data_IF_494709939282
#
_entry.id   IF_494709939282
#
_cell.length_a   1.000
_cell.length_b   1.000
_cell.length_c   1.000
_cell.angle_alpha   90.00
_cell.angle_beta   90.00
_cell.angle_gamma   90.00
#
_symmetry.space_group_name_H-M   'P 1'
#
loop_
_entity.id
_entity.type
_entity.pdbx_description
1 polymer ?
#
# COMPACT_ATOMS: atom_id res chain seq x y z
N UNK A 1 -2.75 -16.83 -34.75
CA UNK A 1 -1.99 -16.04 -33.90
C UNK A 1 -0.87 -17.27 -33.50
N UNK A 2 0.20 -17.15 -33.47
CA UNK A 2 0.89 -17.87 -32.87
C UNK A 2 1.90 -17.76 -31.15
N UNK A 3 1.78 -18.38 -30.35
CA UNK A 3 2.70 -18.29 -28.92
C UNK A 3 3.72 -18.88 -28.37
N UNK A 4 4.79 -18.44 -28.07
CA UNK A 4 5.54 -19.42 -27.76
C UNK A 4 5.96 -19.60 -26.38
N UNK A 5 6.98 -20.62 -25.88
CA UNK A 5 6.60 -21.03 -24.43
C UNK A 5 8.31 -21.76 -24.27
N UNK A 6 9.17 -21.69 -22.83
CA UNK A 6 9.94 -22.25 -23.23
C UNK A 6 9.83 -23.10 -21.74
N UNK A 7 11.12 -24.00 -21.22
CA UNK A 7 10.66 -24.50 -19.80
C UNK A 7 10.15 -23.39 -18.55
N UNK A 8 10.40 -22.09 -19.15
CA UNK A 8 10.47 -21.24 -17.85
C UNK A 8 8.88 -20.40 -17.85
N UNK A 9 8.36 -21.13 -18.69
CA UNK A 9 6.48 -20.10 -18.97
C UNK A 9 6.63 -19.34 -20.47
N UNK A 10 5.66 -18.55 -20.78
CA UNK A 10 5.28 -18.07 -21.80
C UNK A 10 6.17 -16.97 -21.89
N UNK A 11 6.59 -16.32 -23.29
CA UNK A 11 7.34 -15.59 -24.00
C UNK A 11 6.48 -14.71 -24.32
N UNK A 12 6.87 -13.39 -22.93
CA UNK A 12 6.11 -12.25 -22.76
C UNK A 12 6.51 -11.16 -23.50
N UNK A 13 7.91 -11.25 -24.22
CA UNK A 13 8.61 -10.02 -24.59
C UNK A 13 9.98 -10.25 -25.50
N UNK A 14 10.31 -9.30 -25.76
CA UNK A 14 11.87 -9.48 -26.29
C UNK A 14 12.82 -8.38 -25.53
N UNK A 15 13.97 -9.07 -25.54
CA UNK A 15 15.32 -7.45 -25.14
C UNK A 15 16.22 -8.06 -26.52
N UNK A 16 16.93 -7.00 -26.09
CA UNK A 16 18.41 -7.13 -26.96
C UNK A 16 19.43 -7.37 -25.25
N UNK A 17 20.39 -8.57 -25.42
CA UNK A 17 22.17 -8.54 -24.64
C UNK A 17 23.25 -8.82 -25.25
N UNK A 18 23.64 -7.31 -24.84
CA UNK A 18 25.12 -7.89 -26.22
C UNK A 18 24.75 -7.63 -27.64
N UNK A 19 24.31 -7.34 -28.24
CA UNK A 19 23.04 -7.09 -29.55
C UNK A 19 22.83 -8.43 -30.19
N UNK A 20 22.05 -9.10 -29.16
CA UNK A 20 21.69 -10.45 -29.28
C UNK A 20 19.63 -10.35 -28.53
N UNK A 21 19.31 -10.88 -29.88
CA UNK A 21 17.97 -10.94 -28.93
C UNK A 21 17.82 -11.91 -28.43
N UNK A 22 17.15 -11.43 -27.28
CA UNK A 22 16.65 -12.67 -26.05
C UNK A 22 15.09 -12.67 -25.80
N UNK A 23 14.55 -13.97 -25.89
CA UNK A 23 13.47 -13.91 -25.18
C UNK A 23 13.17 -14.13 -23.66
N UNK A 24 12.24 -12.91 -23.57
CA UNK A 24 11.75 -13.04 -21.97
C UNK A 24 10.70 -13.55 -21.54
N UNK A 25 10.64 -14.66 -20.51
CA UNK A 25 9.62 -15.40 -20.16
C UNK A 25 9.02 -15.19 -18.91
N UNK A 26 8.11 -15.36 -18.45
CA UNK A 26 7.18 -15.44 -17.28
C UNK A 26 7.03 -16.96 -16.78
N UNK A 27 7.69 -16.86 -15.45
CA UNK A 27 7.76 -18.37 -14.78
C UNK A 27 7.04 -17.92 -13.19
N UNK A 28 5.86 -18.73 -13.69
CA UNK A 28 4.97 -18.83 -12.54
C UNK A 28 4.58 -19.84 -11.60
N UNK A 29 5.26 -19.69 -10.18
CA UNK A 29 5.30 -20.98 -9.42
C UNK A 29 4.12 -21.85 -9.08
N UNK A 30 3.31 -21.31 -9.21
CA UNK A 30 1.84 -22.06 -9.59
C UNK A 30 1.13 -22.17 -10.87
N UNK A 31 2.14 -22.35 -11.55
CA UNK A 31 1.15 -22.61 -12.75
C UNK A 31 1.45 -24.25 -13.21
N UNK A 32 -0.17 -24.36 -13.50
CA UNK A 32 -0.66 -25.66 -13.61
C UNK A 32 -1.37 -25.92 -12.41
N UNK A 33 -1.40 -25.55 -11.08
CA UNK A 33 -1.53 -25.88 -10.33
C UNK A 33 -2.99 -25.02 -9.44
N UNK A 34 -3.58 -24.16 -10.20
CA UNK A 34 -4.35 -23.01 -9.96
C UNK A 34 -5.54 -23.88 -9.51
N UNK A 35 -6.22 -25.04 -9.85
CA UNK A 35 -7.51 -25.55 -8.90
C UNK A 35 -6.83 -26.24 -7.40
N UNK A 36 -5.88 -26.17 -7.14
CA UNK A 36 -5.48 -27.03 -5.47
C UNK A 36 -5.64 -25.60 -4.94
N UNK A 37 -5.86 -24.45 -5.32
CA UNK A 37 -6.45 -23.60 -4.19
C UNK A 37 -7.74 -24.15 -3.60
N UNK A 38 -8.48 -24.65 -4.36
CA UNK A 38 -9.72 -25.08 -3.56
C UNK A 38 -9.53 -26.11 -2.43
N UNK A 39 -8.50 -26.99 -2.03
CA UNK A 39 -8.24 -28.27 -1.02
C UNK A 39 -8.88 -27.14 0.32
N UNK A 40 -7.66 -25.98 0.45
CA UNK A 40 -8.35 -25.28 1.65
C UNK A 40 -9.59 -25.41 1.66
N UNK A 41 -10.74 -24.59 0.94
CA UNK A 41 -11.70 -24.80 1.38
C UNK A 41 -12.90 -25.64 0.90
N UNK A 42 -12.23 -26.93 0.55
CA UNK A 42 -12.68 -28.15 0.61
C UNK A 42 -12.33 -28.18 1.83
N UNK A 43 -11.33 -28.60 2.43
CA UNK A 43 -11.02 -28.99 4.02
C UNK A 43 -11.48 -28.04 5.21
N UNK A 44 -12.26 -27.13 4.99
CA UNK A 44 -13.36 -26.08 5.62
C UNK A 44 -14.53 -26.22 5.44
N UNK A 45 -14.84 -27.37 4.07
CA UNK A 45 -16.15 -27.14 4.33
C UNK A 45 -16.87 -28.65 4.62
N UNK A 46 -15.38 -29.60 4.61
CA UNK A 46 -16.24 -30.87 4.62
C UNK A 46 -16.23 -31.27 6.26
N UNK A 47 -15.68 -30.09 7.16
CA UNK A 47 -15.00 -30.48 8.34
C UNK A 47 -13.83 -30.60 8.72
N UNK A 48 -12.64 -30.72 7.55
CA UNK A 48 -11.49 -31.27 8.72
C UNK A 48 -10.67 -30.40 9.31
N UNK A 49 -11.15 -29.04 9.22
CA UNK A 49 -10.37 -28.05 10.06
C UNK A 49 -10.98 -27.74 11.68
N UNK A 50 -10.64 -28.23 12.55
CA UNK A 50 -10.69 -28.06 14.17
C UNK A 50 -10.02 -26.83 14.77
N UNK A 51 -8.68 -26.77 14.75
CA UNK A 51 -8.55 -26.05 14.79
C UNK A 51 -7.51 -25.29 14.18
N UNK A 52 -6.04 -23.80 14.84
CA UNK A 52 -5.79 -23.28 14.15
C UNK A 52 -4.30 -23.65 13.19
N UNK A 53 -3.87 -25.73 14.07
CA UNK A 53 -2.92 -25.85 13.44
C UNK A 53 -3.12 -27.07 11.98
N UNK A 54 -4.78 -27.47 12.48
CA UNK A 54 -5.59 -27.95 11.34
C UNK A 54 -5.44 -26.64 9.57
N UNK A 55 -5.96 -25.55 10.07
CA UNK A 55 -6.21 -24.73 9.12
C UNK A 55 -4.83 -24.13 8.93
N UNK A 56 -3.53 -24.08 9.27
CA UNK A 56 -2.37 -24.03 8.96
C UNK A 56 -1.90 -24.99 7.85
N UNK A 57 -2.03 -26.53 8.21
CA UNK A 57 -1.90 -27.63 7.40
C UNK A 57 -2.80 -27.12 6.09
N UNK A 58 -4.03 -27.06 6.25
CA UNK A 58 -5.32 -26.87 5.16
C UNK A 58 -4.65 -25.55 3.86
N UNK A 59 -4.28 -24.42 5.08
CA UNK A 59 -3.96 -23.04 3.95
C UNK A 59 -2.47 -23.26 3.09
N UNK A 60 -1.69 -24.71 4.03
CA UNK A 60 0.08 -24.31 3.19
C UNK A 60 -0.69 -25.83 1.94
N UNK A 61 -1.86 -26.01 1.96
CA UNK A 61 -2.05 -26.66 0.44
C UNK A 61 -2.08 -25.44 -1.15
N UNK A 62 -2.14 -24.47 -0.44
CA UNK A 62 -2.60 -23.13 -1.29
C UNK A 62 -1.57 -23.20 -2.31
N UNK A 63 -1.30 -23.05 -3.34
CA UNK A 63 -0.13 -22.75 -4.24
C UNK A 63 0.21 -21.17 -4.73
N UNK A 64 -0.95 -20.31 -4.62
CA UNK A 64 -1.15 -18.98 -4.62
C UNK A 64 -0.44 -18.45 -3.18
N UNK A 65 0.01 -16.76 -3.86
CA UNK A 65 0.74 -16.24 -2.38
C UNK A 65 -0.91 -15.47 -1.60
N UNK A 66 -1.50 -15.70 -0.28
CA UNK A 66 -2.74 -15.49 -0.16
C UNK A 66 -1.58 -15.56 1.72
N UNK A 67 -2.34 -14.41 2.07
CA UNK A 67 -2.82 -14.23 3.90
C UNK A 67 -4.01 -14.55 4.23
N UNK A 68 -3.79 -15.84 5.15
CA UNK A 68 -5.63 -16.70 5.48
C UNK A 68 -5.35 -16.61 6.85
N UNK A 69 -6.63 -16.24 6.95
CA UNK A 69 -6.60 -15.55 8.99
C UNK A 69 -7.81 -16.63 9.45
N UNK A 70 -7.47 -17.22 10.39
CA UNK A 70 -8.13 -18.27 11.30
C UNK A 70 -8.33 -16.96 12.74
N UNK A 71 -9.85 -17.80 13.15
CA UNK A 71 -10.45 -17.42 14.58
C UNK A 71 -11.28 -18.51 14.96
N UNK A 72 -10.97 -18.72 16.41
CA UNK A 72 -12.16 -19.10 16.65
C UNK A 72 -12.78 -18.51 18.38
N UNK A 73 -12.98 -19.56 18.92
CA UNK A 73 -13.38 -18.81 20.36
C UNK A 73 -12.30 -18.98 21.38
N UNK A 74 -10.89 -19.42 21.25
CA UNK A 74 -9.58 -19.39 21.67
C UNK A 74 -8.35 -18.71 21.23
N UNK A 75 -8.67 -18.92 19.83
CA UNK A 75 -6.94 -19.02 18.98
C UNK A 75 -7.59 -17.69 18.29
N UNK A 76 -6.71 -16.97 17.55
CA UNK A 76 -6.92 -16.14 16.47
C UNK A 76 -5.19 -17.00 15.91
N UNK A 77 -5.29 -16.80 14.59
CA UNK A 77 -3.76 -16.83 13.73
C UNK A 77 -3.86 -16.78 12.29
N UNK A 78 -2.81 -16.21 11.33
CA UNK A 78 -2.38 -15.45 9.95
C UNK A 78 -1.25 -16.57 9.59
N UNK A 79 -1.39 -17.50 8.14
CA UNK A 79 -0.43 -18.10 7.20
C UNK A 79 -0.71 -17.31 6.19
N UNK A 80 0.97 -17.17 5.90
CA UNK A 80 0.68 -16.66 4.36
C UNK A 80 0.82 -17.78 3.25
N UNK A 81 0.38 -18.26 2.67
CA UNK A 81 0.43 -19.13 1.93
C UNK A 81 1.48 -19.15 0.53
N UNK A 82 1.94 -20.00 -0.32
CA UNK A 82 2.45 -19.98 -1.84
C UNK A 82 3.52 -21.27 -2.31
N UNK A 83 3.66 -21.08 -3.58
CA UNK A 83 4.77 -21.81 -3.72
C UNK A 83 5.67 -20.87 -3.95
N UNK A 84 6.34 -20.67 -2.64
CA UNK A 84 7.92 -19.70 -2.89
C UNK A 84 9.65 -20.41 -3.04
N UNK A 85 9.57 -19.93 -4.05
CA UNK A 85 10.65 -20.46 -4.94
C UNK A 85 12.48 -19.88 -4.28
N UNK A 86 12.71 -21.00 -3.98
CA UNK A 86 14.23 -20.53 -3.46
C UNK A 86 14.90 -20.42 -4.09
N UNK A 87 15.43 -19.33 -4.54
CA UNK A 87 16.34 -18.61 -5.46
C UNK A 87 17.79 -18.82 -5.21
N UNK A 88 18.64 -18.86 -6.07
CA UNK A 88 20.22 -18.87 -5.95
C UNK A 88 20.48 -17.58 -4.75
N UNK A 89 21.41 -17.46 -4.16
CA UNK A 89 21.88 -16.31 -3.23
C UNK A 89 22.28 -15.19 -4.18
N UNK A 90 22.90 -15.22 -5.33
CA UNK A 90 23.88 -14.19 -6.04
C UNK A 90 22.39 -13.80 -6.72
N UNK A 91 21.12 -14.18 -7.16
CA UNK A 91 20.37 -13.19 -8.02
C UNK A 91 19.58 -12.29 -6.88
N UNK A 92 19.68 -11.56 -8.06
CA UNK A 92 18.82 -10.64 -7.80
C UNK A 92 17.09 -10.50 -8.15
N UNK A 93 16.52 -10.74 -7.14
CA UNK A 93 14.97 -11.14 -7.69
C UNK A 93 14.67 -9.73 -8.20
N UNK A 94 14.77 -8.95 -8.41
CA UNK A 94 14.00 -7.17 -8.79
C UNK A 94 14.75 -7.18 -10.55
N UNK A 95 15.35 -8.01 -11.27
CA UNK A 95 15.83 -8.06 -12.38
C UNK A 95 15.53 -9.17 -13.36
N UNK A 96 15.05 -9.72 -14.41
CA UNK A 96 15.20 -10.69 -15.54
C UNK A 96 16.57 -11.70 -14.67
N UNK A 97 15.93 -12.45 -14.70
CA UNK A 97 17.00 -14.17 -14.48
C UNK A 97 17.73 -14.44 -15.39
N UNK A 98 18.94 -15.05 -15.81
CA UNK A 98 19.02 -15.70 -16.44
C UNK A 98 18.28 -17.07 -17.15
N UNK A 99 18.04 -17.59 -18.17
CA UNK A 99 17.35 -18.39 -18.15
C UNK A 99 18.64 -19.92 -18.87
N UNK A 100 19.29 -19.90 -19.21
CA UNK A 100 20.46 -20.42 -19.00
C UNK A 100 20.71 -21.90 -18.53
N UNK A 101 20.21 -21.65 -17.29
CA UNK A 101 20.35 -23.11 -16.39
C UNK A 101 20.44 -23.29 -15.06
N UNK A 102 21.83 -22.28 -15.04
CA UNK A 102 22.77 -22.05 -13.64
C UNK A 102 21.89 -21.12 -12.29
N UNK A 103 20.81 -20.34 -12.88
CA UNK A 103 19.94 -19.98 -11.94
C UNK A 103 18.27 -20.20 -11.69
N UNK A 104 18.39 -21.02 -11.92
CA UNK A 104 17.48 -21.96 -11.61
C UNK A 104 16.89 -21.93 -10.12
N UNK A 105 15.15 -22.29 -9.65
CA UNK A 105 14.99 -22.32 -8.48
C UNK A 105 15.31 -23.81 -8.12
N UNK A 106 16.11 -23.86 -6.74
CA UNK A 106 16.25 -24.72 -5.87
C UNK A 106 14.79 -25.51 -5.05
N UNK A 107 14.08 -25.75 -5.79
CA UNK A 107 12.91 -26.29 -4.95
C UNK A 107 11.86 -24.73 -4.45
N UNK A 108 11.21 -25.27 -2.80
CA UNK A 108 10.58 -24.52 -2.74
C UNK A 108 10.60 -24.33 -1.21
N UNK A 109 10.19 -23.05 -0.53
CA UNK A 109 10.24 -23.23 0.97
C UNK A 109 9.47 -24.00 1.60
N UNK A 110 10.09 -24.85 3.03
CA UNK A 110 9.11 -25.41 3.66
C UNK A 110 8.06 -24.65 4.92
N UNK A 111 7.08 -25.27 5.00
CA UNK A 111 6.49 -25.23 5.75
C UNK A 111 6.15 -24.28 6.61
N UNK A 112 7.62 -24.62 8.02
CA UNK A 112 8.00 -23.60 8.99
C UNK A 112 8.58 -22.57 8.26
N UNK A 113 8.99 -22.17 7.22
CA UNK A 113 9.37 -21.13 6.55
C UNK A 113 8.40 -20.24 5.85
N UNK A 114 7.23 -20.62 6.35
CA UNK A 114 6.15 -19.69 6.04
C UNK A 114 5.84 -18.65 6.70
N UNK A 115 4.96 -17.41 6.64
CA UNK A 115 5.18 -16.49 7.53
C UNK A 115 3.89 -16.72 8.39
N UNK A 116 3.82 -17.31 9.75
CA UNK A 116 2.74 -17.99 10.30
C UNK A 116 2.93 -17.18 12.10
N UNK A 117 1.74 -17.04 12.61
CA UNK A 117 1.67 -16.67 13.98
C UNK A 117 -0.04 -17.11 14.75
N UNK A 118 0.45 -17.49 15.90
CA UNK A 118 -1.00 -17.68 16.71
C UNK A 118 -1.08 -16.88 17.90
N UNK A 119 -2.26 -16.64 18.05
CA UNK A 119 -2.35 -15.96 19.31
C UNK A 119 -1.16 -14.12 19.58
N UNK A 120 -0.46 -13.56 18.60
CA UNK A 120 0.30 -12.50 19.18
C UNK A 120 -0.01 -11.71 20.35
N UNK A 121 0.88 -11.38 21.17
CA UNK A 121 0.68 -10.69 22.35
C UNK A 121 -0.19 -9.39 23.01
N UNK A 122 -0.43 -8.96 21.13
CA UNK A 122 -1.24 -7.50 21.68
C UNK A 122 -3.19 -7.90 21.60
N UNK A 123 -3.04 -9.59 21.16
CA UNK A 123 -4.27 -10.25 20.61
C UNK A 123 -5.11 -9.38 19.68
N UNK A 124 -4.31 -8.92 18.56
CA UNK A 124 -4.59 -8.33 17.12
C UNK A 124 -4.09 -8.90 16.12
N UNK A 125 -4.62 -9.61 14.96
CA UNK A 125 -3.94 -9.50 13.76
C UNK A 125 -4.97 -8.74 12.72
N UNK A 126 -4.11 -7.77 11.79
CA UNK A 126 -4.52 -6.38 11.37
C UNK A 126 -3.69 -6.72 9.97
N UNK A 127 -4.23 -6.84 8.83
CA UNK A 127 -3.64 -6.95 7.99
C UNK A 127 -4.89 -6.06 6.52
N UNK A 128 -3.56 -5.22 5.49
CA UNK A 128 -4.34 -4.38 4.66
C UNK A 128 -3.41 -4.40 3.44
N UNK A 129 -2.81 -5.82 3.40
CA UNK A 129 -1.55 -5.99 2.04
C UNK A 129 -0.41 -5.92 2.88
N UNK A 130 -0.01 -5.72 3.48
CA UNK A 130 1.17 -5.08 4.10
C UNK A 130 2.08 -6.68 4.77
N UNK A 131 2.79 -6.49 4.83
CA UNK A 131 3.89 -7.75 5.08
C UNK A 131 3.48 -8.27 6.55
N UNK A 132 3.19 -9.91 6.68
CA UNK A 132 2.94 -10.37 7.35
C UNK A 132 3.63 -10.84 8.63
N UNK A 133 5.32 -10.51 8.56
CA UNK A 133 6.39 -10.30 8.88
C UNK A 133 7.52 -9.66 8.46
N UNK A 134 8.43 -9.12 10.35
CA UNK A 134 9.60 -8.44 9.36
C UNK A 134 10.25 -9.72 8.71
N UNK A 135 10.90 -9.32 7.39
CA UNK A 135 12.21 -9.87 6.96
C UNK A 135 11.26 -10.21 5.51
N UNK A 136 9.94 -10.86 5.85
CA UNK A 136 9.15 -11.28 4.08
C UNK A 136 9.18 -10.13 3.03
N UNK A 137 9.70 -10.49 1.90
CA UNK A 137 10.25 -9.79 0.79
C UNK A 137 8.76 -9.75 0.04
N UNK A 138 8.59 -8.83 -0.67
CA UNK A 138 7.08 -8.18 -1.15
C UNK A 138 7.87 -9.12 -2.61
N UNK A 139 6.60 -9.13 -3.79
CA UNK A 139 6.36 -9.94 -5.24
C UNK A 139 8.05 -9.03 -5.82
N UNK A 140 8.46 -9.48 -6.38
CA UNK A 140 9.50 -9.05 -7.41
C UNK A 140 9.38 -7.77 -8.36
N UNK A 141 7.99 -7.44 -8.31
CA UNK A 141 7.48 -6.41 -9.46
C UNK A 141 6.60 -5.73 -8.19
N UNK A 142 6.94 -5.59 -7.02
CA UNK A 142 5.86 -4.96 -5.93
C UNK A 142 7.13 -4.05 -5.00
N UNK A 143 7.50 -2.65 -5.48
CA UNK A 143 7.92 -1.81 -4.78
C UNK A 143 7.43 -0.89 -3.64
N UNK A 144 5.82 -1.56 -3.16
CA UNK A 144 5.05 -0.83 -2.23
C UNK A 144 4.86 -0.95 -1.08
N UNK A 145 5.74 -2.38 -0.50
CA UNK A 145 5.90 -2.42 0.75
C UNK A 145 7.25 -2.05 1.49
N UNK A 146 7.12 -0.74 2.36
CA UNK A 146 7.93 -0.05 2.63
C UNK A 146 7.27 0.73 4.16
N UNK A 147 8.00 1.89 4.66
CA UNK A 147 7.74 1.94 5.80
C UNK A 147 6.75 2.60 6.49
N UNK A 148 5.73 2.87 5.47
CA UNK A 148 4.83 3.54 5.64
C UNK A 148 3.39 2.21 4.96
N UNK A 149 2.66 2.03 5.85
CA UNK A 149 1.47 1.60 4.64
C UNK A 149 0.19 1.75 5.13
N UNK A 150 -0.95 1.32 4.48
CA UNK A 150 -2.33 2.07 4.75
C UNK A 150 -2.98 0.87 5.79
N UNK A 151 -2.02 0.09 6.22
CA UNK A 151 -2.72 -0.64 7.33
C UNK A 151 -2.97 0.23 8.89
N UNK A 152 -1.95 1.26 8.76
CA UNK A 152 -1.68 2.31 10.51
C UNK A 152 -2.70 2.86 10.42
N UNK A 153 -3.93 3.30 9.26
CA UNK A 153 -5.08 4.00 9.44
C UNK A 153 -5.86 3.01 9.82
N UNK A 154 -5.99 1.32 9.83
CA UNK A 154 -6.75 0.13 10.63
C UNK A 154 -6.17 0.71 12.30
N UNK A 155 -4.81 0.06 12.50
CA UNK A 155 -4.26 -0.08 13.73
C UNK A 155 -4.32 1.15 14.62
N UNK A 156 -4.52 2.51 14.02
CA UNK A 156 -4.88 3.86 14.74
C UNK A 156 -5.98 3.74 15.43
N UNK A 157 -6.87 3.71 14.21
CA UNK A 157 -8.45 3.64 14.76
C UNK A 157 -8.77 2.75 15.51
N UNK A 158 -8.37 1.47 15.52
CA UNK A 158 -8.55 0.67 16.36
C UNK A 158 -8.06 0.99 18.03
N UNK A 159 -6.95 1.57 17.84
CA UNK A 159 -5.94 2.30 19.59
C UNK A 159 -5.19 0.97 19.70
N UNK A 160 -4.86 0.78 20.93
CA UNK A 160 -3.86 -0.64 21.20
C UNK A 160 -4.46 -1.17 22.63
N UNK A 161 -4.45 -2.64 22.24
CA UNK A 161 -4.64 -3.33 23.23
C UNK A 161 -5.75 -3.26 24.22
N UNK A 162 -7.04 -3.94 23.76
CA UNK A 162 -8.19 -3.51 24.31
C UNK A 162 -8.90 -4.76 23.97
N UNK A 163 -10.14 -4.84 24.85
CA UNK A 163 -11.85 -5.61 24.15
C UNK A 163 -12.27 -5.24 23.13
N UNK A 164 -11.58 -4.84 21.71
CA UNK A 164 -12.70 -4.88 20.75
C UNK A 164 -13.69 -6.02 20.56
N UNK A 165 -14.75 -4.78 20.22
CA UNK A 165 -15.95 -4.72 20.13
C UNK A 165 -16.71 -5.10 18.50
N UNK A 166 -17.23 -5.61 18.04
CA UNK A 166 -17.57 -5.77 16.56
C UNK A 166 -17.98 -4.31 16.36
N UNK A 167 -18.57 -2.53 17.11
CA UNK A 167 -18.63 -2.03 17.13
C UNK A 167 -16.99 -0.87 16.77
N UNK A 168 -16.67 -1.18 17.30
CA UNK A 168 -15.15 -0.76 17.47
C UNK A 168 -14.65 -0.79 16.64
N UNK A 169 -14.10 -2.41 15.87
CA UNK A 169 -13.83 -2.86 14.23
C UNK A 169 -14.46 -2.06 13.07
N UNK A 170 -16.16 -2.13 13.55
CA UNK A 170 -16.65 -1.19 12.50
C UNK A 170 -16.27 -0.09 12.23
N UNK A 171 -16.09 0.67 13.71
CA UNK A 171 -16.07 1.70 13.39
C UNK A 171 -14.42 2.57 13.06
N UNK A 172 -13.63 1.83 13.45
CA UNK A 172 -12.08 1.92 12.85
C UNK A 172 -12.10 1.60 11.51
N UNK A 173 -12.38 0.30 10.84
CA UNK A 173 -12.92 0.59 9.36
C UNK A 173 -13.30 1.39 8.43
N UNK A 174 -14.90 2.02 9.25
CA UNK A 174 -15.68 2.92 8.67
C UNK A 174 -14.64 4.49 8.51
N UNK A 175 -13.64 4.54 9.73
CA UNK A 175 -13.42 5.62 9.46
C UNK A 175 -12.08 5.29 8.34
N UNK A 176 -11.16 4.42 8.78
CA UNK A 176 -9.82 4.59 7.95
C UNK A 176 -10.51 3.65 6.54
N UNK A 177 -11.61 3.65 6.15
CA UNK A 177 -11.81 3.79 4.55
C UNK A 177 -12.56 4.72 3.86
N UNK A 178 -12.35 6.33 4.84
CA UNK A 178 -12.71 7.44 4.17
C UNK A 178 -11.09 8.77 4.42
N UNK A 179 -10.18 7.91 5.45
CA UNK A 179 -9.34 8.77 5.29
C UNK A 179 -8.42 8.93 4.13
N UNK A 180 -7.20 9.99 3.94
CA UNK A 180 -6.13 10.04 3.16
C UNK A 180 -5.09 9.62 3.68
N UNK A 181 -4.33 9.05 3.28
CA UNK A 181 -3.11 7.95 3.63
C UNK A 181 -2.24 9.47 3.76
N UNK A 182 -1.96 10.00 2.57
CA UNK A 182 -0.90 10.72 2.62
C UNK A 182 -1.43 11.92 3.85
N UNK A 183 -2.35 12.39 4.49
CA UNK A 183 -2.44 13.57 5.40
C UNK A 183 -2.25 12.32 7.23
N UNK A 184 -2.77 11.26 6.66
CA UNK A 184 -2.82 10.76 7.82
C UNK A 184 -1.22 10.14 8.88
N UNK A 185 -0.60 9.56 7.57
CA UNK A 185 0.91 9.48 7.80
C UNK A 185 1.88 10.14 7.67
N UNK A 186 1.97 9.99 6.15
CA UNK A 186 2.85 11.16 5.80
C UNK A 186 3.02 12.77 5.87
N UNK A 187 1.88 13.53 5.89
CA UNK A 187 1.97 14.93 6.75
C UNK A 187 2.78 14.94 7.65
N UNK A 188 3.07 14.15 8.89
CA UNK A 188 3.64 15.25 10.28
C UNK A 188 4.94 14.76 9.79
N UNK A 189 5.68 14.18 9.00
CA UNK A 189 7.39 14.18 8.84
C UNK A 189 7.14 15.18 7.52
N UNK A 190 6.46 15.71 6.36
CA UNK A 190 7.06 17.02 6.15
C UNK A 190 6.34 18.22 6.82
N UNK A 191 5.71 18.12 7.48
CA UNK A 191 5.67 19.18 8.31
C UNK A 191 6.63 19.26 9.04
N UNK A 192 7.01 18.33 9.96
CA UNK A 192 8.62 18.41 10.52
C UNK A 192 9.74 19.28 9.83
N UNK A 193 9.46 18.54 8.47
CA UNK A 193 10.83 19.60 7.76
C UNK A 193 10.44 21.12 7.25
N UNK A 194 9.35 20.91 6.83
CA UNK A 194 8.66 22.38 6.79
C UNK A 194 9.07 23.32 7.55
N UNK A 195 8.60 23.07 8.92
CA UNK A 195 8.80 23.82 9.97
C UNK A 195 10.33 24.30 10.49
N UNK A 196 11.16 23.41 9.85
CA UNK A 196 12.95 23.76 10.21
C UNK A 196 13.52 25.10 9.61
N UNK A 197 12.03 25.91 8.88
CA UNK A 197 12.35 27.38 8.66
C UNK A 197 11.08 28.01 8.51
N UNK A 198 11.17 29.10 7.65
CA UNK A 198 9.59 29.77 7.72
C UNK A 198 9.09 29.72 6.20
N UNK A 199 7.81 29.56 6.13
CA UNK A 199 7.28 29.75 5.18
C UNK A 199 7.65 30.62 4.26
N UNK A 200 7.40 30.21 2.77
CA UNK A 200 7.76 31.26 1.46
C UNK A 200 6.48 32.80 1.36
N UNK A 201 5.82 32.47 1.65
CA UNK A 201 4.30 33.38 2.15
C UNK A 201 2.94 33.15 3.16
N UNK A 202 2.42 33.72 3.17
CA UNK A 202 1.61 33.55 4.28
C UNK A 202 0.12 32.56 3.93
N UNK A 203 -0.29 32.54 2.16
CA UNK A 203 -0.64 31.45 2.16
C UNK A 203 -0.49 30.10 2.18
N UNK A 204 0.99 29.75 1.76
CA UNK A 204 2.02 28.41 1.57
C UNK A 204 1.78 28.01 3.51
N UNK A 205 1.65 29.29 4.32
CA UNK A 205 1.80 28.57 5.40
C UNK A 205 0.45 28.44 6.01
N UNK A 206 -0.70 29.02 5.95
CA UNK A 206 -2.14 28.74 5.69
C UNK A 206 -2.63 27.44 5.42
N UNK A 207 -1.98 27.00 4.03
CA UNK A 207 -1.80 25.48 3.43
C UNK A 207 -1.73 24.53 4.39
N UNK A 208 0.06 24.40 4.77
CA UNK A 208 0.38 23.78 6.05
C UNK A 208 -0.80 23.59 7.46
N UNK A 209 -1.34 24.62 7.87
CA UNK A 209 -2.14 24.90 8.81
C UNK A 209 -3.05 23.89 8.46
N UNK A 210 -4.22 23.94 7.56
CA UNK A 210 -5.39 23.55 6.99
C UNK A 210 -5.38 21.92 6.88
N UNK A 211 -4.06 21.78 6.36
CA UNK A 211 -3.27 19.74 6.18
C UNK A 211 -3.38 19.23 7.75
N UNK A 212 -2.71 20.42 8.50
CA UNK A 212 -2.72 19.55 10.40
C UNK A 212 -3.79 19.57 10.73
N UNK A 213 -5.02 20.39 10.28
CA UNK A 213 -6.41 20.66 10.95
C UNK A 213 -6.74 19.18 10.47
N UNK A 214 -7.22 19.21 9.03
CA UNK A 214 -7.60 18.17 8.33
C UNK A 214 -7.23 16.71 9.00
N UNK A 215 -6.01 16.30 9.13
CA UNK A 215 -5.54 15.33 10.05
C UNK A 215 -6.17 15.37 11.06
N UNK A 216 -6.10 16.58 12.14
CA UNK A 216 -6.37 16.21 13.59
C UNK A 216 -8.15 15.93 13.58
N UNK A 217 -8.59 16.51 12.52
CA UNK A 217 -10.09 15.87 12.22
C UNK A 217 -10.00 14.80 11.41
N UNK A 218 -9.50 13.83 11.00
CA UNK A 218 -9.33 12.12 10.76
C UNK A 218 -9.11 12.38 9.29
N UNK A 219 -8.58 13.31 8.53
CA UNK A 219 -8.04 13.08 7.20
C UNK A 219 -9.03 12.76 6.35
N UNK A 220 -10.82 12.82 6.67
CA UNK A 220 -11.14 11.98 5.61
C UNK A 220 -11.82 13.23 4.57
N UNK A 221 -11.71 11.96 3.37
CA UNK A 221 -12.85 12.27 2.19
C UNK A 221 -13.98 12.00 1.75
N UNK A 222 -14.46 13.27 2.55
CA UNK A 222 -16.51 12.82 2.23
C UNK A 222 -16.72 14.75 1.80
N UNK A 223 -18.10 13.67 1.15
CA UNK A 223 -19.26 14.92 0.45
C UNK A 223 -20.53 14.42 1.43
N UNK A 224 -20.50 14.99 2.70
CA UNK A 224 -21.33 15.23 3.16
C UNK A 224 -23.09 16.06 3.32
N UNK A 225 -22.80 17.18 2.23
CA UNK A 225 -24.08 17.60 1.60
C UNK A 225 -24.27 17.30 0.90
N UNK A 226 -23.57 16.84 -0.38
CA UNK A 226 -23.43 15.98 -1.40
C UNK A 226 -23.75 17.10 -2.46
N UNK A 227 -22.96 18.00 -2.46
CA UNK A 227 -22.99 19.04 -3.34
C UNK A 227 -21.80 18.77 -4.49
N UNK A 228 -21.37 17.77 -4.67
CA UNK A 228 -20.54 17.41 -5.31
C UNK A 228 -18.97 17.86 -4.84
N UNK A 229 -18.36 18.37 -4.21
CA UNK A 229 -16.97 18.58 -3.54
C UNK A 229 -16.69 17.89 -2.26
N UNK A 230 -15.31 17.47 -1.81
CA UNK A 230 -14.98 17.31 -0.65
C UNK A 230 -14.99 18.77 0.07
N UNK A 231 -15.92 17.80 1.32
CA UNK A 231 -15.75 19.26 2.12
C UNK A 231 -15.09 20.21 2.93
N UNK A 232 -13.74 18.88 3.41
CA UNK A 232 -12.49 19.38 3.45
C UNK A 232 -11.75 20.23 2.58
N UNK A 233 -11.21 21.26 2.84
CA UNK A 233 -10.19 21.91 1.81
C UNK A 233 -8.54 21.32 1.98
N UNK A 234 -8.75 20.25 2.83
CA UNK A 234 -7.08 19.76 3.41
C UNK A 234 -6.88 19.06 1.78
N UNK A 235 -7.88 18.39 1.31
CA UNK A 235 -8.16 17.22 0.01
C UNK A 235 -7.72 18.11 -1.11
N UNK A 236 -8.27 19.39 -1.31
CA UNK A 236 -7.88 20.17 -2.33
C UNK A 236 -6.48 20.18 -2.60
N UNK A 237 -6.16 21.09 -1.16
CA UNK A 237 -4.80 21.39 -1.05
C UNK A 237 -3.52 19.99 -1.28
N UNK A 238 -4.27 18.55 -0.91
CA UNK A 238 -3.24 17.79 -0.77
C UNK A 238 -3.73 16.98 -2.36
N UNK A 239 -4.46 17.64 -2.86
CA UNK A 239 -4.27 16.74 -3.94
C UNK A 239 -3.30 17.71 -5.39
N UNK A 240 -3.44 19.20 -4.87
CA UNK A 240 -2.60 19.87 -5.55
C UNK A 240 -1.42 20.12 -5.60
N UNK A 241 -0.92 19.71 -3.88
CA UNK A 241 0.53 20.13 -3.73
C UNK A 241 1.12 18.95 -3.80
N UNK A 242 0.83 17.06 -3.95
CA UNK A 242 1.22 16.05 -4.36
C UNK A 242 2.04 16.06 -5.10
N UNK A 243 1.65 16.39 -6.43
CA UNK A 243 2.63 15.88 -7.70
C UNK A 243 3.70 16.77 -8.05
N UNK A 244 3.69 17.65 -7.27
CA UNK A 244 4.52 19.03 -7.26
C UNK A 244 5.46 18.81 -6.43
N UNK A 245 5.01 18.01 -5.04
CA UNK A 245 5.96 17.54 -3.66
C UNK A 245 6.82 16.10 -3.90
N UNK A 246 6.08 15.53 -4.55
CA UNK A 246 6.47 14.09 -5.39
C UNK A 246 7.72 14.47 -6.28
N UNK A 247 7.62 14.88 -7.50
CA UNK A 247 8.15 16.02 -8.10
C UNK A 247 9.90 16.53 -7.67
N UNK A 248 9.12 17.41 -6.59
CA UNK A 248 10.01 18.55 -6.00
C UNK A 248 11.17 17.32 -4.96
N UNK A 249 11.02 16.06 -4.54
CA UNK A 249 11.34 15.04 -3.90
C UNK A 249 12.70 14.32 -4.56
N UNK A 250 11.93 13.96 -5.78
CA UNK A 250 13.09 13.04 -6.36
C UNK A 250 13.24 13.63 -8.04
N UNK A 251 13.06 14.96 -8.33
CA UNK A 251 13.92 15.35 -9.09
C UNK A 251 15.76 15.87 -8.83
N UNK A 252 15.94 16.20 -7.80
CA UNK A 252 17.39 16.52 -7.50
C UNK A 252 18.87 15.48 -8.06
N UNK A 253 17.72 13.85 -7.67
CA UNK A 253 18.65 12.77 -7.67
C UNK A 253 18.30 12.52 -9.18
N UNK A 254 17.14 12.14 -9.18
CA UNK A 254 16.62 11.07 -10.39
C UNK A 254 17.03 11.82 -11.74
N UNK A 255 16.56 13.58 -11.76
CA UNK A 255 16.72 14.18 -12.93
C UNK A 255 15.34 13.40 -14.28
N UNK A 256 15.71 13.42 -15.18
CA UNK A 256 14.86 12.60 -16.22
C UNK A 256 14.60 11.42 -15.30
N UNK A 257 14.90 10.76 -15.34
CA UNK A 257 14.15 9.64 -14.30
C UNK A 257 13.48 9.41 -14.00
N UNK A 258 12.97 10.75 -13.12
CA UNK A 258 11.51 10.87 -12.67
C UNK A 258 10.08 10.38 -13.26
N UNK A 259 10.12 10.38 -14.77
CA UNK A 259 9.22 9.90 -15.26
C UNK A 259 9.22 8.36 -15.32
N UNK A 260 10.40 8.11 -15.66
CA UNK A 260 10.75 5.99 -15.73
C UNK A 260 9.93 5.87 -14.02
N UNK A 261 10.26 6.39 -12.98
CA UNK A 261 10.08 5.79 -12.22
C UNK A 261 8.40 5.69 -11.89
N UNK A 262 8.03 7.03 -12.06
CA UNK A 262 6.53 7.29 -12.64
C UNK A 262 5.62 6.12 -13.10
N UNK A 263 6.08 5.78 -14.32
CA UNK A 263 5.61 4.53 -15.05
C UNK A 263 5.69 3.62 -14.72
N UNK A 264 6.74 3.10 -13.67
CA UNK A 264 7.00 1.93 -13.05
C UNK A 264 6.71 1.15 -11.62
N UNK A 265 6.47 2.84 -10.96
CA UNK A 265 5.58 2.94 -9.51
C UNK A 265 4.44 4.28 -9.78
N UNK A 266 3.59 4.48 -9.63
CA UNK A 266 2.82 5.45 -9.64
C UNK A 266 3.20 6.51 -8.56
N UNK A 267 3.11 7.55 -8.79
CA UNK A 267 3.78 8.59 -7.06
C UNK A 267 2.62 8.47 -5.82
N UNK A 268 1.15 7.92 -6.71
CA UNK A 268 0.30 7.88 -5.52
C UNK A 268 -1.07 7.10 -6.48
N UNK A 269 -1.04 6.08 -5.69
CA UNK A 269 -2.95 5.26 -5.69
C UNK A 269 -3.93 6.00 -5.72
N UNK A 270 -4.18 7.00 -5.98
CA UNK A 270 -5.49 8.22 -5.80
C UNK A 270 -6.62 7.43 -5.88
N UNK A 271 -7.81 7.50 -4.80
CA UNK A 271 -9.37 7.31 -5.05
C UNK A 271 -9.42 7.63 -6.56
N UNK A 272 -10.52 6.73 -7.33
CA UNK A 272 -10.94 5.37 -6.61
C UNK A 272 -10.10 4.17 -6.27
N UNK A 273 -9.27 4.52 -6.49
CA UNK A 273 -8.03 3.47 -6.29
C UNK A 273 -7.37 2.90 -4.67
N UNK A 274 -7.36 1.97 -4.14
CA UNK A 274 -7.20 1.35 -2.87
C UNK A 274 -5.97 2.24 -1.98
N UNK A 275 -5.36 3.46 -2.12
CA UNK A 275 -4.24 3.71 -1.57
C UNK A 275 -3.25 2.90 -1.48
N UNK A 276 -3.13 1.95 -2.14
CA UNK A 276 -2.19 0.87 -1.76
C UNK A 276 -0.52 1.21 -1.43
N UNK A 277 -0.19 2.23 -2.57
CA UNK A 277 1.08 2.75 -3.39
C UNK A 277 1.06 4.05 -3.23
N UNK A 278 2.25 4.22 -3.45
CA UNK A 278 2.43 5.70 -3.84
C UNK A 278 3.83 5.73 -3.21
N UNK A 279 4.93 7.46 -3.32
CA UNK A 279 6.08 7.75 -3.06
C UNK A 279 5.79 8.19 -1.89
N UNK A 280 4.80 8.56 -1.38
CA UNK A 280 5.18 8.59 0.45
C UNK A 280 5.82 7.67 1.37
N UNK A 281 5.54 6.82 1.55
CA UNK A 281 6.49 5.12 1.76
C UNK A 281 8.25 5.81 1.65
N UNK A 282 8.73 6.43 0.34
CA UNK A 282 9.85 6.37 0.07
C UNK A 282 10.50 7.37 0.89
N UNK A 283 9.80 8.95 0.39
CA UNK A 283 9.49 10.18 0.90
C UNK A 283 9.34 9.97 2.32
N UNK A 284 8.83 9.64 3.41
CA UNK A 284 8.81 9.83 4.57
C UNK A 284 10.07 9.23 5.21
N UNK A 285 10.72 7.72 4.65
CA UNK A 285 11.67 7.38 5.26
C UNK A 285 13.57 8.22 5.00
N UNK A 286 13.34 8.69 3.33
CA UNK A 286 13.83 9.57 3.34
C UNK A 286 14.35 10.95 3.96
N UNK A 287 13.07 11.54 4.66
CA UNK A 287 12.82 12.85 5.34
C UNK A 287 12.93 12.47 6.81
N UNK A 288 12.42 11.74 7.13
CA UNK A 288 12.97 11.28 8.15
C UNK A 288 14.23 10.82 8.90
N UNK A 289 15.19 10.25 7.56
CA UNK A 289 16.54 10.47 7.91
C UNK A 289 17.17 11.49 7.15
N UNK A 290 16.69 12.74 6.74
CA UNK A 290 17.66 14.00 6.57
C UNK A 290 16.97 14.99 7.77
N UNK A 291 16.47 14.59 8.76
CA UNK A 291 16.00 14.99 10.16
C UNK A 291 16.89 14.65 11.16
N UNK A 292 17.29 13.59 10.51
CA UNK A 292 18.21 12.69 11.97
C UNK A 292 17.78 11.90 13.05
N UNK A 293 16.00 11.88 12.37
CA UNK A 293 15.03 10.54 12.74
C UNK A 293 15.88 8.84 12.99
N UNK A 294 15.66 8.38 13.80
CA UNK A 294 16.14 6.67 14.06
C UNK A 294 14.80 6.28 12.56
N UNK A 295 15.71 5.73 11.62
CA UNK A 295 15.23 4.74 10.49
C UNK A 295 16.11 3.54 10.33
N UNK A 296 15.09 2.51 10.03
CA UNK A 296 15.63 1.39 10.27
C UNK A 296 16.02 1.19 8.49
N UNK A 297 17.27 0.71 8.04
CA UNK A 297 17.73 0.46 6.95
C UNK A 297 17.40 1.58 6.01
N UNK A 298 17.95 2.85 6.19
CA UNK A 298 17.79 4.31 5.13
C UNK A 298 17.95 3.87 4.23
N UNK A 299 18.01 4.71 2.77
CA UNK A 299 18.40 4.57 1.95
C UNK A 299 19.65 5.04 1.77
N UNK A 300 21.03 4.32 0.87
CA UNK A 300 21.74 4.84 0.58
C UNK A 300 22.14 6.55 -0.25
N UNK A 301 21.24 6.60 -0.74
CA UNK A 301 21.06 7.76 -1.26
C UNK A 301 19.91 8.68 -0.78
N UNK A 302 20.51 10.05 -0.63
CA UNK A 302 19.44 11.29 -0.12
C UNK A 302 18.76 12.01 -1.15
N UNK A 303 17.32 11.47 -1.51
CA UNK A 303 16.83 12.38 -2.39
C UNK A 303 16.15 13.65 -2.09
N UNK A 304 15.58 14.00 -1.45
CA UNK A 304 14.94 15.37 -1.11
C UNK A 304 16.84 16.30 -0.74
N UNK A 305 16.62 17.52 -1.87
CA UNK A 305 17.64 18.44 -1.69
C UNK A 305 19.17 18.03 -1.87
N UNK A 306 19.03 16.98 -2.51
CA UNK A 306 20.45 16.09 -2.63
C UNK A 306 20.59 16.04 -1.21
N UNK A 307 20.49 15.64 -0.09
CA UNK A 307 20.83 15.34 1.42
C UNK A 307 20.79 16.76 2.09
N UNK A 308 20.96 17.66 1.67
CA UNK A 308 20.57 18.92 2.30
C UNK A 308 19.20 19.51 2.79
N UNK A 309 19.13 19.48 4.26
CA UNK A 309 17.65 19.59 4.56
C UNK A 309 17.10 21.07 4.19
N UNK A 310 18.10 22.50 4.57
CA UNK A 310 17.47 23.44 3.76
C UNK A 310 17.26 23.76 2.65
N UNK A 311 18.00 22.71 1.63
CA UNK A 311 17.39 22.85 0.13
C UNK A 311 16.06 21.94 0.53
N UNK A 312 15.83 21.38 0.58
CA UNK A 312 14.39 19.87 0.55
C UNK A 312 13.40 20.92 0.87
N UNK A 313 13.47 21.35 2.40
CA UNK A 313 12.90 22.18 2.64
C UNK A 313 12.64 23.44 1.98
N UNK A 314 13.15 24.05 1.28
CA UNK A 314 12.73 25.34 0.40
C UNK A 314 12.46 24.88 -1.14
N UNK A 315 12.63 23.28 -1.09
CA UNK A 315 12.15 22.95 -2.50
C UNK A 315 10.84 22.28 -2.79
N UNK A 316 10.62 22.08 -1.08
CA UNK A 316 9.16 21.32 -0.67
C UNK A 316 7.87 22.91 -0.62
N UNK A 317 9.07 23.52 0.38
CA UNK A 317 7.91 25.29 0.04
C UNK A 317 7.73 25.93 -1.30
N UNK A 318 8.84 25.55 -2.51
CA UNK A 318 8.10 26.16 -3.41
C UNK A 318 7.19 25.40 -4.30
N UNK A 319 7.44 23.84 -4.47
CA UNK A 319 6.34 23.03 -4.82
C UNK A 319 4.51 23.46 -4.32
N UNK A 320 4.87 23.63 -2.74
CA UNK A 320 3.65 24.27 -2.17
C UNK A 320 3.18 25.32 -2.64
N UNK A 321 4.01 26.47 -2.90
CA UNK A 321 3.59 28.12 -3.04
C UNK A 321 2.86 27.68 -4.64
N UNK A 322 3.60 26.83 -5.18
CA UNK A 322 3.07 26.63 -6.75
C UNK A 322 1.89 26.42 -6.95
N UNK A 323 1.42 25.18 -5.72
CA UNK A 323 0.14 24.80 -6.11
C UNK A 323 -0.70 25.60 -5.54
N UNK A 324 0.02 26.46 -4.55
CA UNK A 324 -1.38 27.28 -4.18
C UNK A 324 -1.54 28.48 -4.70
N UNK A 325 -0.52 28.72 -5.77
CA UNK A 325 -1.00 29.54 -6.90
C UNK A 325 -2.09 29.26 -7.66
N UNK A 326 -1.85 27.93 -8.17
CA UNK A 326 -3.02 27.53 -8.98
C UNK A 326 -3.78 27.02 -8.57
N UNK A 327 -4.57 26.78 -7.57
CA UNK A 327 -5.59 26.53 -6.29
C UNK A 327 -6.12 28.04 -6.60
N UNK A 328 -5.41 29.01 -6.11
CA UNK A 328 -5.61 30.01 -5.89
C UNK A 328 -6.37 31.28 -7.12
N UNK A 329 -5.86 30.70 -8.30
CA UNK A 329 -6.27 31.24 -9.44
C UNK A 329 -7.64 30.16 -10.35
N UNK A 330 -7.47 28.96 -9.90
CA UNK A 330 -9.39 28.35 -9.80
C UNK A 330 -10.21 28.61 -9.15
N UNK A 331 -9.77 28.67 -7.98
CA UNK A 331 -11.09 28.91 -6.77
C UNK A 331 -10.79 29.82 -5.99
N UNK A 332 -10.41 30.78 -5.96
CA UNK A 332 -9.97 32.05 -5.68
C UNK A 332 -9.20 32.17 -4.45
N UNK A 333 -8.74 33.08 -3.85
CA UNK A 333 -7.42 33.20 -3.09
C UNK A 333 -7.46 32.88 -1.46
N UNK A 334 -8.55 32.53 -1.07
CA UNK A 334 -9.11 31.96 0.46
C UNK A 334 -8.60 30.53 0.27
N UNK A 335 -7.51 29.78 1.21
CA UNK A 335 -7.50 28.80 1.04
C UNK A 335 -8.27 27.57 2.05
N UNK A 336 -9.06 28.58 2.55
CA UNK A 336 -10.16 27.83 3.70
C UNK A 336 -11.35 27.45 2.94
N UNK A 337 -11.67 27.81 1.65
CA UNK A 337 -12.89 27.71 0.75
C UNK A 337 -12.27 27.03 -0.65
N UNK A 338 -11.15 26.48 -0.48
CA UNK A 338 -10.95 25.35 -1.93
C UNK A 338 -11.65 24.04 -1.38
N UNK A 339 -11.87 23.28 -2.61
CA UNK A 339 -12.89 22.01 -2.72
C UNK A 339 -12.41 20.67 -3.82
N UNK A 340 -12.00 19.70 -3.25
CA UNK A 340 -11.83 18.55 -4.10
C UNK A 340 -13.23 18.46 -5.23
N UNK A 341 -13.03 17.73 -6.43
CA UNK A 341 -14.15 17.44 -7.16
C UNK A 341 -14.34 15.66 -6.67
N UNK A 342 -15.36 15.84 -5.56
CA UNK A 342 -15.89 14.47 -5.09
C UNK A 342 -16.29 13.87 -6.48
N UNK A 343 -16.85 14.07 -7.63
CA UNK A 343 -17.31 13.50 -8.69
C UNK A 343 -16.04 12.35 -9.43
N UNK A 344 -14.98 12.42 -9.40
CA UNK A 344 -13.77 12.52 -9.68
C UNK A 344 -13.28 10.57 -9.17
N UNK A 345 -13.41 10.69 -7.82
CA UNK A 345 -13.52 9.27 -6.70
C UNK A 345 -14.98 8.22 -6.61
N UNK A 346 -15.80 8.59 -8.04
CA UNK A 346 -16.75 7.50 -7.77
C UNK A 346 -16.44 6.36 -8.37
N UNK A 347 -17.02 5.16 -7.94
CA UNK A 347 -16.71 3.81 -8.31
C UNK A 347 -17.87 3.78 -9.08
N UNK A 348 -17.11 3.24 -10.52
CA UNK A 348 -18.00 2.82 -11.94
C UNK A 348 -18.06 1.46 -11.30
N UNK A 349 -18.91 0.56 -12.52
CA UNK A 349 -18.68 -1.14 -12.25
C UNK A 349 -18.40 -1.52 -13.84
N UNK A 350 -17.86 -2.16 -13.60
CA UNK A 350 -16.91 -2.43 -15.04
C UNK A 350 -17.78 -3.67 -15.75
N UNK A 351 -18.38 -3.61 -17.14
CA UNK A 351 -17.59 -3.22 -18.09
C UNK A 351 -18.30 -1.66 -18.42
N UNK A 352 -19.08 -1.57 -17.09
CA UNK A 352 -19.41 0.06 -17.67
C UNK A 352 -21.27 -0.13 -18.29
N UNK A 353 -21.50 -1.24 -17.74
CA UNK A 353 -22.89 -1.44 -18.71
C UNK A 353 -24.10 -0.71 -17.59
N UNK A 354 -23.51 -0.51 -16.51
CA UNK A 354 -24.67 -0.04 -15.41
C UNK A 354 -24.30 1.39 -14.93
N UNK A 355 -25.85 2.80 -15.36
CA UNK A 355 -25.38 3.42 -14.89
C UNK A 355 -25.29 4.24 -13.54
N UNK A 356 -25.47 3.34 -12.26
CA UNK A 356 -25.01 3.11 -11.09
C UNK A 356 -23.16 3.52 -11.03
N UNK A 357 -23.64 4.50 -10.10
CA UNK A 357 -21.95 5.01 -9.30
C UNK A 357 -22.36 4.64 -8.02
N UNK A 358 -21.52 4.77 -7.47
CA UNK A 358 -21.32 4.81 -5.70
C UNK A 358 -20.26 5.57 -5.07
N UNK A 359 -20.01 6.29 -4.15
CA UNK A 359 -18.83 6.94 -3.54
C UNK A 359 -17.84 6.15 -3.22
N UNK A 360 -16.77 6.86 -3.65
CA UNK A 360 -15.77 6.13 -3.36
C UNK A 360 -15.81 5.70 -1.69
N UNK A 361 -15.10 4.66 -1.25
CA UNK A 361 -14.65 4.44 0.43
C UNK A 361 -13.63 3.30 -0.21
N UNK A 362 -12.74 3.30 0.60
CA UNK A 362 -11.25 2.56 0.41
C UNK A 362 -12.13 1.19 1.42
N UNK A 363 -12.87 0.24 0.49
CA UNK A 363 -13.30 -0.74 1.61
C UNK A 363 -13.12 -2.12 0.36
N UNK A 364 -13.63 -3.26 0.98
CA UNK A 364 -13.54 -4.17 0.47
C UNK A 364 -14.67 -4.23 -1.23
N UNK A 365 -14.45 -5.18 -2.24
CA UNK A 365 -15.28 -4.44 -3.04
C UNK A 365 -16.93 -5.71 -3.29
N UNK A 366 -17.07 -5.97 -1.77
CA UNK A 366 -18.19 -7.44 -1.65
C UNK A 366 -18.38 -7.33 -0.26
N UNK A 367 -17.63 -8.05 0.53
CA UNK A 367 -18.26 -8.69 1.59
C UNK A 367 -17.80 -8.02 2.35
N UNK A 368 -18.32 -7.43 4.13
CA UNK A 368 -18.00 -7.10 5.27
C UNK A 368 -18.50 -8.44 6.08
N UNK A 369 -17.77 -8.99 7.23
CA UNK A 369 -18.40 -9.68 7.95
C UNK A 369 -17.64 -9.44 9.50
N UNK A 370 -18.59 -9.44 10.24
CA UNK A 370 -18.67 -8.97 11.74
C UNK A 370 -19.15 -10.26 12.41
N UNK A 371 -17.99 -11.18 13.23
CA UNK A 371 -18.00 -12.35 13.49
C UNK A 371 -17.65 -12.44 14.85
N UNK A 372 -18.29 -12.85 16.12
CA UNK A 372 -17.77 -13.55 17.50
C UNK A 372 -17.72 -14.42 17.67
N UNK A 373 -17.01 -15.42 18.28
CA UNK A 373 -17.49 -16.81 18.43
C UNK A 373 -17.31 -16.79 20.39
N UNK A 374 -18.20 -17.77 20.65
CA UNK A 374 -18.78 -17.64 22.19
C UNK A 374 -18.42 -19.13 22.75
N UNK A 375 -18.16 -20.25 21.92
CA UNK A 375 -18.16 -21.38 22.38
C UNK A 375 -16.99 -21.97 21.18
N UNK A 376 -16.62 -22.98 21.46
CA UNK A 376 -15.72 -24.08 20.33
C UNK A 376 -16.67 -25.34 20.06
N UNK A 377 -16.23 -25.17 18.66
CA UNK A 377 -16.85 -26.39 18.26
C UNK A 377 -16.96 -27.35 18.75
N UNK A 378 -18.22 -28.15 19.23
CA UNK A 378 -17.95 -29.69 20.18
C UNK A 378 -17.05 -30.71 18.86
N UNK A 379 -16.73 -31.59 19.45
CA UNK A 379 -16.29 -32.32 18.69
C UNK A 379 -17.30 -33.13 18.34
N UNK A 380 -17.64 -34.15 16.97
CA UNK A 380 -18.20 -34.59 16.78
C UNK A 380 -18.30 -36.13 17.17
#
# INVERSE_FOLDING_TARGET
>A
MRFFRTVHGPVIGYATVRGRRVAVTRKRSSYGRDALDLLLYRDLTDGSVHNVHDFFRAANQTPQTFNSFYVDDRDIGVFTSGLVPIRPRDVDPGLPIDGRGQDEWRGFIGFSSHPHGINPPDGEIVNWNNRTIAGYQAADDNWSLGAEQRVELLTDNLGHGGNQTLATVTAAMNKAATQDVRVMEFEPVLAAVLRTGPAPNARAATMLQLLDAWRQHGGSRLDRDLNGTIDDPGAAIMDAIWPKLAAAWAQPVLGPLVAQLASIQSPFNAPPGGQYSGWHIYMDKDLRTLLGMPVKGPFQVRYCGNGNLAACRASLWAAISSAGDELAAAQGPDPSAWRADATRERISFVPGLLPFTMRYTNRPSGIQQLITFDEHRRDR
#
